data_IF_743096176905
#
_entry.id   IF_743096176905
#
_cell.length_a   1.000
_cell.length_b   1.000
_cell.length_c   1.000
_cell.angle_alpha   90.00
_cell.angle_beta   90.00
_cell.angle_gamma   90.00
#
_symmetry.space_group_name_H-M   'P 1'
#
loop_
_entity.id
_entity.type
_entity.pdbx_description
1 polymer ?
#
# COMPACT_ATOMS: atom_id res chain seq x y z
N UNK A 1 0.18 5.52 15.48
CA UNK A 1 -0.51 5.51 14.70
C UNK A 1 -0.95 7.31 14.73
N UNK A 2 -1.56 7.40 13.83
CA UNK A 2 -2.24 8.48 12.94
C UNK A 2 -3.47 7.95 12.17
N UNK A 3 -4.58 8.67 12.48
CA UNK A 3 -5.41 9.04 11.78
C UNK A 3 -5.35 9.76 10.44
N UNK A 4 -5.42 9.26 9.59
CA UNK A 4 -5.44 10.67 7.56
C UNK A 4 -6.20 10.55 6.96
N UNK A 5 -7.59 11.34 7.54
CA UNK A 5 -8.99 11.49 6.89
C UNK A 5 -9.15 12.20 5.75
N UNK A 6 -8.16 12.82 4.69
CA UNK A 6 -8.33 12.58 3.73
C UNK A 6 -7.43 12.57 2.28
N UNK A 7 -6.57 11.78 2.37
CA UNK A 7 -5.56 11.72 1.41
C UNK A 7 -5.98 10.19 0.37
N UNK A 8 -6.95 9.60 0.91
CA UNK A 8 -7.50 8.38 0.23
C UNK A 8 -8.62 8.17 -0.72
N UNK A 9 -8.76 7.66 -2.25
CA UNK A 9 -10.26 7.74 -2.47
C UNK A 9 -10.35 6.06 -3.09
N UNK A 10 -11.21 5.55 -3.28
CA UNK A 10 -11.62 4.20 -3.44
C UNK A 10 -13.21 4.23 -4.62
N UNK A 11 -12.76 3.92 -5.68
CA UNK A 11 -13.71 4.29 -6.71
C UNK A 11 -14.84 3.53 -7.04
N UNK A 12 -15.02 2.29 -5.91
CA UNK A 12 -16.18 1.58 -5.73
C UNK A 12 -16.93 1.82 -5.04
N UNK A 13 -18.07 1.22 -4.72
CA UNK A 13 -19.09 1.21 -4.12
C UNK A 13 -19.57 -0.39 -3.44
N UNK A 14 -19.37 -0.07 -1.62
CA UNK A 14 -19.21 0.23 -0.94
C UNK A 14 -18.18 1.37 -0.54
N UNK A 15 -17.93 2.58 -0.38
CA UNK A 15 -16.21 2.57 -0.11
C UNK A 15 -15.62 2.37 0.73
N UNK A 16 -14.93 1.61 1.39
CA UNK A 16 -14.06 0.62 2.67
C UNK A 16 -12.66 1.04 2.49
N UNK A 17 -11.93 1.78 3.30
CA UNK A 17 -10.66 1.64 3.51
C UNK A 17 -10.53 2.26 4.97
N UNK A 18 -8.88 1.85 5.09
CA UNK A 18 -8.36 1.86 6.89
C UNK A 18 -7.77 3.47 6.43
N UNK A 19 -8.08 4.27 7.19
CA UNK A 19 -7.69 5.29 7.51
C UNK A 19 -6.21 5.98 8.44
N UNK A 20 -6.08 4.53 8.78
CA UNK A 20 -5.02 4.42 9.84
C UNK A 20 -3.60 4.41 8.92
N UNK A 21 -2.90 5.56 9.08
CA UNK A 21 -1.23 5.28 9.09
C UNK A 21 -0.42 4.96 10.30
N UNK A 22 0.17 3.77 10.48
CA UNK A 22 1.32 2.75 11.57
C UNK A 22 2.68 3.24 11.23
N UNK A 23 3.00 3.53 12.12
CA UNK A 23 4.62 3.87 12.26
C UNK A 23 4.95 2.73 13.42
N UNK A 24 5.97 2.08 12.70
CA UNK A 24 6.41 1.34 13.52
C UNK A 24 8.17 2.00 13.38
N UNK A 25 9.02 2.12 15.07
CA UNK A 25 10.72 2.86 15.29
C UNK A 25 11.33 1.58 15.31
N UNK A 26 11.98 1.16 14.68
CA UNK A 26 13.60 0.57 15.34
C UNK A 26 14.52 1.23 15.76
N UNK A 27 14.90 1.56 16.51
CA UNK A 27 15.70 2.47 17.03
C UNK A 27 16.71 1.79 17.68
N UNK A 28 18.21 2.26 16.77
CA UNK A 28 19.53 1.44 17.22
C UNK A 28 20.30 1.82 18.41
N UNK A 29 20.87 0.79 19.37
CA UNK A 29 21.24 0.94 20.25
C UNK A 29 23.23 1.71 20.32
N UNK A 30 23.22 1.68 18.94
CA UNK A 30 24.48 2.33 18.97
C UNK A 30 24.55 3.31 17.90
N UNK A 31 23.04 4.50 18.57
CA UNK A 31 23.47 5.85 17.56
C UNK A 31 22.92 6.09 16.09
N UNK A 32 23.35 4.73 15.43
CA UNK A 32 22.70 5.19 13.62
C UNK A 32 21.38 5.52 13.71
N UNK A 33 21.11 5.72 12.45
CA UNK A 33 19.98 6.08 12.17
C UNK A 33 18.96 5.79 12.25
N UNK A 34 17.25 5.96 12.83
CA UNK A 34 16.42 4.91 13.20
C UNK A 34 15.49 4.53 11.90
N UNK A 35 15.39 3.55 11.54
CA UNK A 35 14.26 2.94 10.17
C UNK A 35 13.09 2.78 10.92
N UNK A 36 12.58 3.46 10.32
CA UNK A 36 11.03 3.61 10.41
C UNK A 36 10.22 2.83 9.39
N UNK A 37 9.31 1.74 10.07
CA UNK A 37 8.51 0.72 8.63
C UNK A 37 6.95 1.35 8.93
N UNK A 38 6.47 2.22 7.84
CA UNK A 38 5.41 2.78 7.46
C UNK A 38 4.41 1.99 7.08
N UNK A 39 2.61 1.78 7.71
CA UNK A 39 2.13 0.95 7.25
C UNK A 39 1.05 1.84 6.71
N UNK A 40 0.11 1.73 5.54
CA UNK A 40 -0.71 2.77 4.89
C UNK A 40 -1.17 2.33 3.85
N UNK A 41 -2.90 2.39 3.91
CA UNK A 41 -4.02 1.46 2.81
C UNK A 41 -3.69 2.25 1.42
N UNK A 42 -2.99 2.45 0.89
CA UNK A 42 -2.71 3.29 -0.95
C UNK A 42 -2.22 2.67 -1.76
N UNK A 43 -2.26 2.37 -3.21
CA UNK A 43 -1.10 1.84 -3.62
C UNK A 43 -0.26 3.48 -4.07
N UNK A 44 0.71 2.71 -4.75
CA UNK A 44 1.79 3.77 -5.16
C UNK A 44 1.51 4.09 -6.06
N UNK A 45 0.94 4.71 -6.87
CA UNK A 45 0.28 5.01 -7.72
C UNK A 45 -0.62 6.39 -8.37
N UNK A 46 -0.03 7.32 -7.36
CA UNK A 46 -0.46 8.62 -7.71
C UNK A 46 -0.25 9.11 -9.11
N UNK A 47 0.96 9.10 -9.41
CA UNK A 47 1.02 9.33 -10.93
C UNK A 47 0.38 8.67 -11.93
N UNK A 48 -0.05 7.52 -11.74
CA UNK A 48 -1.27 6.77 -12.47
C UNK A 48 -0.81 6.14 -13.77
N UNK A 49 -1.77 6.71 -15.50
CA UNK A 49 -0.99 6.16 -16.61
C UNK A 49 -0.39 7.19 -17.46
N UNK A 50 -0.15 8.61 -16.80
CA UNK A 50 1.00 9.39 -16.92
C UNK A 50 2.18 9.49 -17.26
N UNK A 51 2.68 8.76 -16.17
CA UNK A 51 4.38 8.49 -16.31
C UNK A 51 4.66 7.69 -17.32
N UNK A 52 5.42 7.79 -18.05
CA UNK A 52 6.21 6.83 -18.66
C UNK A 52 7.65 5.93 -18.26
N UNK A 53 7.99 6.60 -17.08
CA UNK A 53 9.26 6.61 -16.27
C UNK A 53 9.17 5.73 -15.09
N UNK A 54 10.07 5.06 -15.07
CA UNK A 54 10.34 4.13 -13.40
C UNK A 54 10.05 5.28 -12.22
N UNK A 55 9.65 5.10 -11.50
CA UNK A 55 9.48 5.87 -10.37
C UNK A 55 8.81 4.76 -8.92
N UNK A 56 9.46 5.50 -7.82
CA UNK A 56 8.62 5.08 -6.60
C UNK A 56 7.55 5.52 -6.04
N UNK A 57 6.85 6.83 -6.88
CA UNK A 57 5.94 7.49 -6.88
C UNK A 57 5.91 8.19 -5.17
N UNK A 58 4.78 8.51 -4.58
CA UNK A 58 5.22 9.65 -3.38
C UNK A 58 5.72 8.72 -2.67
N UNK A 59 5.92 7.44 -2.05
CA UNK A 59 6.64 7.07 -0.99
C UNK A 59 8.41 7.81 -1.43
N UNK A 60 8.57 7.92 -2.22
CA UNK A 60 9.93 8.61 -1.97
C UNK A 60 10.41 10.01 -1.88
N UNK A 61 9.39 10.48 -1.68
CA UNK A 61 8.71 11.94 -1.27
C UNK A 61 9.37 12.12 -0.09
N UNK A 62 7.66 10.91 0.43
CA UNK A 62 7.75 10.97 2.54
C UNK A 62 8.79 10.22 2.57
N UNK A 63 9.63 9.40 1.86
CA UNK A 63 11.34 9.09 3.04
C UNK A 63 11.79 10.17 2.44
N UNK A 64 12.18 11.12 1.80
CA UNK A 64 13.13 12.01 1.70
C UNK A 64 12.74 13.27 2.28
N UNK A 65 11.67 13.67 2.69
CA UNK A 65 10.87 14.43 4.04
C UNK A 65 11.05 14.24 5.51
N UNK A 66 10.74 12.64 5.47
CA UNK A 66 11.10 12.25 6.90
C UNK A 66 12.72 12.38 7.35
N UNK A 67 13.89 11.70 6.17
CA UNK A 67 14.83 11.85 6.33
C UNK A 67 15.43 12.98 6.64
N UNK A 68 15.28 14.29 5.78
CA UNK A 68 15.23 15.37 6.33
C UNK A 68 14.94 15.92 8.20
N UNK A 69 13.78 15.60 7.82
CA UNK A 69 13.01 16.00 9.36
C UNK A 69 13.50 15.47 10.73
N UNK A 70 13.75 14.06 10.55
CA UNK A 70 14.21 13.10 11.61
C UNK A 70 14.91 12.46 11.75
N UNK A 71 16.25 12.37 10.54
CA UNK A 71 16.93 11.36 9.94
C UNK A 71 17.02 10.05 10.19
N UNK A 72 16.07 9.68 9.65
CA UNK A 72 15.25 8.07 9.48
C UNK A 72 15.20 7.56 8.17
N UNK A 73 15.81 6.38 8.34
CA UNK A 73 15.38 5.81 7.09
C UNK A 73 14.17 5.08 7.52
N UNK A 74 12.88 5.12 5.96
CA UNK A 74 11.72 4.42 5.89
C UNK A 74 11.75 3.48 4.83
N UNK A 75 10.98 2.32 5.35
CA UNK A 75 10.69 1.13 4.64
C UNK A 75 8.75 1.88 4.35
N UNK A 76 8.36 1.88 3.05
CA UNK A 76 6.91 2.00 2.80
C UNK A 76 6.33 0.28 2.53
N UNK A 77 5.26 0.28 3.30
CA UNK A 77 4.54 -1.01 3.44
C UNK A 77 3.15 -0.91 3.23
N UNK A 78 2.62 -1.08 1.62
CA UNK A 78 1.01 -1.20 1.38
C UNK A 78 0.10 -1.98 3.02
N UNK A 79 -0.81 -1.33 3.15
CA UNK A 79 -1.85 -1.97 3.90
C UNK A 79 -2.78 -2.47 3.25
N UNK A 80 -4.14 -2.51 4.04
CA UNK A 80 -5.21 -3.29 3.83
C UNK A 80 -5.87 -2.67 2.33
N UNK A 81 -5.56 -3.04 1.11
CA UNK A 81 -5.91 -2.02 -0.42
C UNK A 81 -7.28 -2.91 -0.73
N UNK A 82 -7.18 -4.02 -0.55
CA UNK A 82 -8.43 -4.79 -1.54
C UNK A 82 -9.04 -4.62 -3.07
N UNK A 83 -8.37 -3.34 -3.63
CA UNK A 83 -8.89 -3.42 -5.17
C UNK A 83 -8.38 -1.38 -5.06
N UNK A 84 -9.37 -0.93 -5.23
CA UNK A 84 -8.72 0.40 -6.02
C UNK A 84 -8.81 1.63 -5.26
N UNK A 85 -7.86 1.28 -4.12
CA UNK A 85 -7.57 2.34 -2.80
C UNK A 85 -6.29 2.87 -3.69
N UNK A 86 -6.36 4.53 -3.98
CA UNK A 86 -5.43 5.23 -4.43
C UNK A 86 -5.19 6.78 -3.56
N UNK A 87 -4.07 7.21 -3.68
CA UNK A 87 -4.40 8.68 -3.19
C UNK A 87 -5.18 9.39 -3.75
N UNK A 88 -5.63 10.41 -3.81
CA UNK A 88 -6.70 11.27 -3.83
C UNK A 88 -5.61 12.42 -4.60
N UNK A 89 -6.01 12.40 -5.53
CA UNK A 89 -5.70 13.67 -6.36
C UNK A 89 -6.47 15.17 -6.08
N UNK A 90 -6.43 15.73 -5.93
CA UNK A 90 -7.47 17.22 -5.59
C UNK A 90 -7.83 17.78 -6.98
N UNK A 91 -7.17 17.74 -7.77
CA UNK A 91 -6.73 19.01 -8.80
C UNK A 91 -6.82 18.03 -10.02
N UNK A 92 -8.39 17.79 -10.75
CA UNK A 92 -8.61 17.16 -11.76
C UNK A 92 -7.67 17.65 -12.87
N UNK A 93 -7.49 18.98 -13.29
CA UNK A 93 -6.47 19.53 -14.09
C UNK A 93 -5.45 19.17 -14.45
N UNK A 94 -4.65 18.45 -13.32
CA UNK A 94 -3.09 18.09 -12.90
C UNK A 94 -3.30 17.19 -13.82
N UNK A 95 -4.24 16.15 -13.86
CA UNK A 95 -4.20 14.82 -14.39
C UNK A 95 -3.83 15.23 -15.99
N UNK A 96 -3.86 16.07 -16.55
CA UNK A 96 -3.45 16.68 -17.94
C UNK A 96 -2.30 17.26 -18.54
N UNK A 97 -1.24 17.56 -16.92
CA UNK A 97 -0.09 17.85 -17.28
C UNK A 97 0.77 17.13 -16.73
N UNK A 98 2.01 16.36 -16.90
CA UNK A 98 3.05 15.51 -16.26
C UNK A 98 3.54 16.20 -14.84
N UNK A 99 4.39 17.48 -15.29
CA UNK A 99 4.88 18.22 -14.42
C UNK A 99 3.96 18.71 -13.39
N UNK A 100 2.58 18.56 -13.24
CA UNK A 100 2.32 19.15 -12.27
C UNK A 100 1.35 18.11 -11.61
N UNK A 101 1.44 16.79 -12.18
CA UNK A 101 1.33 15.47 -11.35
C UNK A 101 2.06 15.31 -10.50
N UNK A 102 3.77 15.45 -11.13
CA UNK A 102 5.13 15.41 -10.49
C UNK A 102 5.14 16.10 -8.84
N UNK A 103 4.30 17.25 -9.00
CA UNK A 103 4.17 18.27 -8.21
C UNK A 103 3.09 17.66 -7.25
N UNK A 104 2.13 17.24 -7.73
CA UNK A 104 0.95 16.63 -6.93
C UNK A 104 1.31 15.39 -6.03
N UNK A 105 2.12 14.21 -6.71
CA UNK A 105 2.71 13.15 -6.27
C UNK A 105 3.61 13.56 -5.11
N UNK A 106 4.41 14.56 -5.31
CA UNK A 106 5.47 15.39 -4.20
C UNK A 106 4.88 15.76 -2.84
N UNK A 107 3.70 16.91 -3.18
CA UNK A 107 2.76 16.96 -2.08
C UNK A 107 1.80 15.97 -0.90
N UNK A 108 1.71 14.89 -2.11
CA UNK A 108 0.76 13.65 -1.27
C UNK A 108 1.80 12.72 -0.29
N UNK A 109 3.61 12.69 -1.07
CA UNK A 109 4.14 12.40 -0.34
C UNK A 109 4.40 12.73 1.21
N UNK A 110 4.77 14.33 1.18
CA UNK A 110 5.30 15.07 1.82
C UNK A 110 4.41 15.20 3.03
N UNK A 111 3.24 15.59 3.04
CA UNK A 111 1.59 15.72 3.79
C UNK A 111 1.61 14.36 4.30
N UNK A 112 1.83 12.94 3.88
CA UNK A 112 2.05 11.55 4.15
C UNK A 112 3.30 11.30 5.37
N UNK A 113 4.43 12.05 5.16
CA UNK A 113 5.70 12.32 6.20
C UNK A 113 5.07 12.96 7.30
N UNK A 114 4.23 14.16 7.38
CA UNK A 114 3.99 15.21 8.03
C UNK A 114 3.36 14.39 9.27
N UNK A 115 2.21 13.78 8.46
CA UNK A 115 1.47 12.37 9.24
C UNK A 115 2.29 11.95 10.35
N UNK A 116 3.30 11.09 9.60
CA UNK A 116 3.79 9.79 10.17
C UNK A 116 4.69 10.81 11.28
N UNK A 117 5.03 11.89 11.40
CA UNK A 117 6.11 13.03 12.13
C UNK A 117 5.01 13.18 13.46
N UNK A 118 4.05 13.70 13.22
CA UNK A 118 3.21 13.88 14.07
C UNK A 118 2.49 13.35 15.27
N UNK A 119 2.74 11.79 15.06
CA UNK A 119 2.70 10.42 15.64
C UNK A 119 3.74 11.04 16.67
N UNK A 120 2.79 11.17 18.38
CA UNK A 120 3.46 11.40 19.59
C UNK A 120 3.57 9.93 20.60
N UNK A 121 2.37 9.28 20.26
CA UNK A 121 2.27 8.53 20.98
C UNK A 121 2.76 7.01 20.67
N UNK A 122 3.80 7.27 20.66
CA UNK A 122 5.32 5.47 20.86
C UNK A 122 5.06 4.48 22.12
N UNK A 123 4.72 4.09 21.66
CA UNK A 123 4.35 2.43 23.00
C UNK A 123 5.94 1.89 22.27
N UNK A 124 6.16 1.53 23.68
CA UNK A 124 7.41 0.64 23.55
C UNK A 124 7.69 -0.92 23.72
N UNK A 125 7.51 -1.65 22.10
CA UNK A 125 7.37 -3.10 22.29
C UNK A 125 8.67 -3.77 22.60
N UNK A 126 8.58 -5.18 22.89
CA UNK A 126 9.30 -6.23 23.49
C UNK A 126 10.36 -6.74 22.52
N UNK A 127 11.43 -5.88 22.21
CA UNK A 127 12.25 -6.29 20.80
C UNK A 127 12.15 -7.90 20.39
N UNK A 128 11.00 -8.76 20.74
CA UNK A 128 10.70 -10.12 20.32
C UNK A 128 10.19 -10.23 18.99
N UNK A 129 10.76 -10.63 17.72
CA UNK A 129 10.18 -10.36 16.65
C UNK A 129 9.50 -12.16 16.25
N UNK A 130 8.03 -12.68 16.17
CA UNK A 130 7.57 -13.66 15.71
C UNK A 130 7.32 -13.85 14.38
N UNK A 131 7.60 -14.32 13.45
CA UNK A 131 6.95 -14.48 11.88
C UNK A 131 5.65 -15.58 12.46
N UNK A 132 4.57 -15.40 11.52
CA UNK A 132 3.28 -16.74 10.91
C UNK A 132 3.25 -16.49 9.81
N UNK A 133 3.41 -17.33 8.89
CA UNK A 133 3.05 -17.65 7.51
C UNK A 133 1.67 -18.62 8.02
N UNK A 134 0.45 -18.07 6.82
CA UNK A 134 -0.76 -18.36 6.81
C UNK A 134 -1.53 -18.79 5.74
N UNK A 135 -1.63 -20.04 5.17
CA UNK A 135 -2.32 -19.89 3.48
C UNK A 135 -3.80 -19.99 3.75
N UNK A 136 -4.82 -19.18 2.99
CA UNK A 136 -5.92 -19.57 3.39
C UNK A 136 -6.04 -19.78 1.65
N UNK A 137 -7.52 -20.78 1.36
CA UNK A 137 -7.86 -20.50 0.09
C UNK A 137 -9.13 -19.79 0.43
N UNK A 138 -9.62 -19.58 -1.29
CA UNK A 138 -10.97 -18.35 -1.23
C UNK A 138 -11.37 -18.71 -2.38
N UNK A 139 -12.72 -19.45 -2.63
CA UNK A 139 -13.44 -19.87 -3.54
C UNK A 139 -13.93 -18.54 -4.27
N UNK A 140 -13.12 -19.35 -5.66
CA UNK A 140 -13.34 -18.28 -6.98
C UNK A 140 -15.06 -18.75 -7.71
N UNK A 141 -15.69 -18.43 -7.65
CA UNK A 141 -17.17 -17.61 -8.02
C UNK A 141 -17.28 -17.39 -9.18
N UNK A 142 -16.02 -16.97 -9.49
CA UNK A 142 -16.63 -16.31 -11.56
C UNK A 142 -16.47 -17.23 -12.52
N UNK A 143 -17.64 -17.46 -13.22
CA UNK A 143 -17.52 -18.59 -14.01
C UNK A 143 -16.42 -17.85 -15.24
N UNK A 144 -16.77 -16.62 -15.43
CA UNK A 144 -15.27 -16.03 -16.60
C UNK A 144 -13.62 -16.32 -16.12
N UNK A 145 -13.34 -15.85 -15.27
CA UNK A 145 -12.23 -15.99 -14.43
C UNK A 145 -11.75 -18.29 -14.52
N UNK A 146 -12.40 -18.35 -13.78
CA UNK A 146 -12.58 -19.77 -13.78
C UNK A 146 -12.33 -20.50 -15.18
N UNK A 147 -12.80 -20.28 -16.71
CA UNK A 147 -12.82 -20.57 -18.16
C UNK A 147 -11.41 -19.81 -18.69
N UNK A 148 -10.90 -18.51 -18.24
CA UNK A 148 -9.42 -17.86 -18.43
C UNK A 148 -8.50 -18.90 -17.89
N UNK A 149 -8.78 -19.34 -16.67
CA UNK A 149 -7.63 -20.25 -15.84
C UNK A 149 -7.56 -21.41 -16.80
N UNK A 150 -9.13 -22.19 -16.78
CA UNK A 150 -8.74 -23.65 -17.72
C UNK A 150 -8.41 -23.31 -19.11
N UNK A 151 -8.37 -22.54 -19.39
CA UNK A 151 -7.94 -22.27 -20.91
C UNK A 151 -6.44 -21.66 -21.27
N UNK A 152 -5.91 -21.44 -20.13
CA UNK A 152 -4.78 -20.99 -19.84
C UNK A 152 -4.42 -19.80 -20.40
N UNK A 153 -5.48 -18.83 -20.30
CA UNK A 153 -5.34 -17.37 -20.48
C UNK A 153 -4.58 -16.68 -19.32
N UNK A 154 -5.17 -17.06 -18.12
CA UNK A 154 -4.48 -17.06 -16.94
C UNK A 154 -3.68 -17.89 -16.23
N UNK A 155 -2.76 -18.10 -15.91
CA UNK A 155 -1.81 -18.89 -15.44
C UNK A 155 -1.80 -18.28 -14.02
N UNK A 156 -2.79 -19.39 -12.95
CA UNK A 156 -3.00 -19.29 -12.00
C UNK A 156 -2.90 -20.71 -11.32
N UNK A 157 -1.85 -20.65 -9.98
CA UNK A 157 -2.36 -22.20 -9.29
C UNK A 157 -3.35 -22.20 -8.75
N UNK A 158 -3.80 -23.71 -9.18
CA UNK A 158 -5.45 -23.66 -8.78
C UNK A 158 -5.12 -25.07 -7.52
N UNK A 159 -5.35 -24.91 -6.36
CA UNK A 159 -5.81 -25.61 -5.12
C UNK A 159 -7.06 -25.72 -5.24
N UNK A 160 -7.04 -27.29 -4.49
CA UNK A 160 -8.65 -28.20 -4.15
C UNK A 160 -8.87 -29.08 -5.46
N UNK A 161 -9.69 -29.65 -5.21
CA UNK A 161 -10.35 -30.83 -5.71
C UNK A 161 -10.81 -30.13 -7.23
N UNK A 162 -10.37 -31.17 -8.24
CA UNK A 162 -11.02 -30.46 -10.00
C UNK A 162 -12.22 -30.90 -10.30
N UNK A 163 -13.10 -31.25 -9.50
CA UNK A 163 -14.43 -31.00 -9.53
C UNK A 163 -14.66 -29.92 -10.40
N UNK A 164 -14.79 -29.65 -11.59
CA UNK A 164 -15.20 -28.05 -12.34
C UNK A 164 -16.73 -28.14 -12.17
N UNK A 165 -17.90 -28.50 -11.16
CA UNK A 165 -19.07 -28.24 -10.89
C UNK A 165 -19.02 -27.54 -9.36
N UNK A 166 -17.63 -27.31 -8.78
CA UNK A 166 -17.71 -26.96 -7.62
C UNK A 166 -16.55 -25.22 -7.23
N UNK A 167 -16.33 -24.73 -9.03
CA UNK A 167 -15.54 -23.48 -8.56
C UNK A 167 -14.39 -23.77 -8.56
N UNK A 168 -13.15 -23.11 -8.51
CA UNK A 168 -11.91 -23.24 -8.88
C UNK A 168 -11.56 -21.95 -7.24
N UNK A 169 -10.41 -22.80 -5.78
CA UNK A 169 -10.08 -21.91 -5.15
C UNK A 169 -8.94 -21.49 -5.44
N UNK A 170 -8.72 -20.39 -5.46
CA UNK A 170 -7.21 -19.58 -5.68
C UNK A 170 -6.80 -19.11 -4.79
N UNK A 171 -5.46 -19.83 -4.48
CA UNK A 171 -4.40 -19.40 -3.30
C UNK A 171 -4.25 -18.11 -3.32
N UNK A 172 -4.88 -17.38 -2.36
CA UNK A 172 -4.34 -16.35 -1.73
C UNK A 172 -3.15 -16.03 -0.58
N UNK A 173 -1.93 -15.69 -0.97
CA UNK A 173 -0.87 -15.80 0.10
C UNK A 173 -1.52 -13.65 0.92
N UNK A 174 -1.83 -14.24 2.06
CA UNK A 174 -1.64 -12.72 2.76
C UNK A 174 -0.07 -12.81 3.24
N UNK A 175 0.73 -12.03 3.22
CA UNK A 175 2.02 -11.47 3.41
C UNK A 175 1.96 -10.54 4.60
#
# INVERSE_FOLDING_TARGET
>A
TAEVPDMQEDIRTPVVYSKTLTRFRFVPDNGENEIWLLNFASHSESLQGCNHLVSADFPCYMRRRIKEAANADVVYGVGAIGGMISMKIEDEDVLKKEHRLLESTEKIGEKLADYALSISNDEKLSPVINFIRSEFFVEADNPVLALACNIGIISADKYGDRDSSKGFSLKTELT
#
